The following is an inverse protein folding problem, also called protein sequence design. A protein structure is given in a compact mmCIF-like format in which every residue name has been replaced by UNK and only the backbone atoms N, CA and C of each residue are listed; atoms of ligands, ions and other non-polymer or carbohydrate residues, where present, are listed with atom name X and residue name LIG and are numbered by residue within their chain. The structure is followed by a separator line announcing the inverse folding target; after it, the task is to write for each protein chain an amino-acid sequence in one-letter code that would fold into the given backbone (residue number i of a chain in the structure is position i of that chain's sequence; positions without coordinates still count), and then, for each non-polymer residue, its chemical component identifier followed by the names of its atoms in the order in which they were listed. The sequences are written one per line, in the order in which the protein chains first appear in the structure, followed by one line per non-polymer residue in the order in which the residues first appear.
data_IF_787154357766
#
_entry.id   IF_787154357766
#
_cell.length_a   1.000
_cell.length_b   1.000
_cell.length_c   1.000
_cell.angle_alpha   90.00
_cell.angle_beta   90.00
_cell.angle_gamma   90.00
#
_symmetry.space_group_name_H-M   'P 1'
#
loop_
_entity.id
_entity.type
_entity.pdbx_description
1 polymer ?
#
# COMPACT_ATOMS: atom_id res chain seq x y z
N UNK A 1 -9.22 -21.42 -10.52
CA UNK A 1 -8.37 -20.53 -9.80
C UNK A 1 -8.95 -18.61 -9.42
N UNK A 2 -9.54 -18.96 -8.42
CA UNK A 2 -10.21 -17.60 -8.12
C UNK A 2 -9.15 -16.38 -7.65
N UNK A 3 -8.69 -15.28 -8.01
CA UNK A 3 -7.73 -14.70 -7.97
C UNK A 3 -8.46 -13.48 -6.71
N UNK A 4 -8.52 -14.23 -5.74
CA UNK A 4 -9.29 -13.76 -3.96
C UNK A 4 -7.62 -12.15 -4.22
N UNK A 5 -8.18 -11.36 -4.54
CA UNK A 5 -7.52 -10.34 -4.35
C UNK A 5 -7.58 -9.95 -3.01
N UNK A 6 -6.74 -9.81 -2.17
CA UNK A 6 -6.15 -9.44 -0.90
C UNK A 6 -5.47 -8.44 -0.60
N UNK A 7 -6.18 -7.07 -0.23
CA UNK A 7 -5.53 -5.92 0.05
C UNK A 7 -4.26 -5.73 1.11
N UNK A 8 -4.39 -6.78 2.10
CA UNK A 8 -3.24 -7.05 2.73
C UNK A 8 -2.35 -7.82 2.78
N UNK A 9 -1.81 -8.64 1.95
CA UNK A 9 -1.05 -9.14 0.85
C UNK A 9 -0.50 -7.93 0.26
N UNK A 10 -1.18 -7.58 -0.63
CA UNK A 10 -0.80 -6.79 -1.24
C UNK A 10 0.20 -5.71 -0.86
N UNK A 11 -0.30 -4.71 0.25
CA UNK A 11 0.28 -4.28 1.31
C UNK A 11 1.65 -4.94 1.38
N UNK A 12 1.44 -5.90 2.24
CA UNK A 12 2.27 -6.47 2.61
C UNK A 12 3.64 -6.76 1.54
N UNK A 13 3.43 -7.34 0.25
CA UNK A 13 4.34 -7.55 -0.17
C UNK A 13 5.04 -6.06 -1.13
N UNK A 14 4.22 -5.12 -0.97
CA UNK A 14 5.00 -3.76 -1.51
C UNK A 14 5.74 -3.15 -0.19
N UNK A 15 5.62 -3.01 0.78
CA UNK A 15 6.41 -2.78 1.54
C UNK A 15 7.86 -3.14 1.78
N UNK A 16 7.29 -4.78 1.74
CA UNK A 16 8.53 -5.53 1.94
C UNK A 16 9.62 -5.58 0.36
N UNK A 17 8.88 -4.81 -1.11
CA UNK A 17 9.98 -4.82 -1.43
C UNK A 17 10.43 -3.11 -1.34
N UNK A 18 9.94 -1.72 -0.51
CA UNK A 18 10.07 -0.98 -0.44
C UNK A 18 11.90 -1.11 0.74
N UNK A 19 11.67 -2.08 1.92
CA UNK A 19 12.50 -2.36 2.84
C UNK A 19 12.98 -2.93 2.21
N UNK A 20 13.19 -3.74 1.05
CA UNK A 20 14.30 -4.34 0.86
C UNK A 20 15.47 -3.38 -0.08
N UNK A 21 14.62 -2.32 -0.59
CA UNK A 21 15.15 -1.62 -1.31
C UNK A 21 16.31 -0.41 -0.54
N UNK A 22 15.45 -0.14 0.82
CA UNK A 22 16.08 1.08 1.69
C UNK A 22 17.30 -0.09 2.24
N UNK A 23 17.55 -1.38 2.43
CA UNK A 23 18.21 -2.20 3.12
C UNK A 23 19.72 -1.86 1.96
N UNK A 24 19.30 -1.96 0.76
CA UNK A 24 20.19 -2.09 -0.34
C UNK A 24 20.90 -0.46 -0.39
N UNK A 25 20.11 -0.04 -0.13
CA UNK A 25 20.86 1.72 -0.26
C UNK A 25 20.41 2.40 -1.07
N UNK A 26 19.27 1.91 -2.51
CA UNK A 26 19.18 2.17 -3.02
C UNK A 26 17.67 3.12 -2.96
N UNK A 27 17.52 3.69 -1.74
CA UNK A 27 16.51 4.03 -1.39
C UNK A 27 16.58 5.30 0.13
N UNK A 28 16.91 6.59 0.36
CA UNK A 28 17.14 6.97 1.27
C UNK A 28 15.86 7.03 2.34
N UNK A 29 16.16 7.17 3.70
CA UNK A 29 14.99 7.00 4.41
C UNK A 29 14.05 8.22 4.05
N UNK A 30 14.21 9.67 3.75
CA UNK A 30 13.42 10.03 3.24
C UNK A 30 12.29 9.91 2.02
N UNK A 31 13.26 9.42 0.94
CA UNK A 31 12.17 8.92 -0.30
C UNK A 31 11.38 7.57 0.45
N UNK A 32 12.05 6.41 1.33
CA UNK A 32 11.47 5.45 1.96
C UNK A 32 9.92 5.96 2.72
N UNK A 33 9.86 7.30 3.10
CA UNK A 33 8.60 7.23 4.30
C UNK A 33 7.88 8.04 2.93
N UNK A 34 8.48 9.24 2.38
CA UNK A 34 7.20 9.10 0.70
C UNK A 34 6.44 8.35 0.31
N UNK A 35 7.51 7.03 -0.27
CA UNK A 35 6.83 6.20 -0.83
C UNK A 35 6.13 5.21 -0.06
N UNK A 36 5.90 4.94 1.21
CA UNK A 36 5.52 4.40 2.25
C UNK A 36 4.04 4.99 2.25
N UNK A 37 3.89 6.62 2.54
CA UNK A 37 2.67 7.01 3.15
C UNK A 37 1.78 7.72 1.47
N UNK A 38 2.62 7.39 0.63
CA UNK A 38 1.87 7.16 -0.58
C UNK A 38 1.60 5.44 -0.83
N UNK A 39 1.66 4.94 -0.51
CA UNK A 39 1.03 3.37 -0.28
C UNK A 39 0.56 3.26 1.20
N UNK A 40 0.29 3.70 1.78
CA UNK A 40 -0.71 3.28 2.93
C UNK A 40 -1.75 4.77 2.55
N UNK A 41 -2.02 5.68 1.51
CA UNK A 41 -2.92 5.96 0.97
C UNK A 41 -3.76 5.29 0.01
N UNK A 42 -2.69 4.67 -0.89
CA UNK A 42 -3.67 3.42 -1.75
C UNK A 42 -4.20 2.27 -0.95
N UNK A 43 -3.47 1.63 -0.16
CA UNK A 43 -4.20 0.68 0.90
C UNK A 43 -5.22 1.12 1.31
N UNK A 44 -5.31 2.30 1.88
CA UNK A 44 -6.76 3.08 2.04
C UNK A 44 -7.79 3.32 1.52
N UNK A 45 -7.93 3.90 0.15
CA UNK A 45 -8.30 3.91 -1.06
C UNK A 45 -8.90 2.95 -1.53
N UNK A 46 -7.87 1.50 -1.57
CA UNK A 46 -8.19 -0.14 -1.92
C UNK A 46 -9.09 -0.54 -0.87
N UNK A 47 -8.94 -0.49 0.91
CA UNK A 47 -9.84 -0.72 1.28
C UNK A 47 -11.55 -0.24 1.38
N UNK A 48 -11.17 1.15 1.25
CA UNK A 48 -12.53 2.05 0.88
C UNK A 48 -13.62 1.35 -0.52
N UNK A 49 -12.70 1.84 -1.33
CA UNK A 49 -13.43 0.30 -2.51
C UNK A 49 -13.87 -0.93 -2.47
N UNK A 50 -13.09 -1.83 -1.12
CA UNK A 50 -13.66 -3.35 -1.07
C UNK A 50 -14.51 -2.95 0.12
N UNK A 51 -14.19 -2.36 1.09
CA UNK A 51 -15.77 -2.22 1.99
C UNK A 51 -16.97 -1.51 1.30
N UNK A 52 -17.28 -0.34 0.20
CA UNK A 52 -18.00 -0.25 -0.39
C UNK A 52 -18.83 1.10 0.46
N UNK A 53 -17.44 1.36 1.28
CA UNK A 53 -17.95 2.66 2.39
C UNK A 53 -17.75 3.94 1.74
N UNK A 54 -17.64 3.90 0.87
CA UNK A 54 -17.94 4.90 0.44
C UNK A 54 -19.06 5.78 0.49
N UNK A 55 -19.02 6.80 1.71
CA UNK A 55 -20.48 7.52 2.22
C UNK A 55 -20.43 8.10 0.48
N UNK A 56 -21.88 8.35 0.27
CA UNK A 56 -22.89 9.15 -0.78
C UNK A 56 -22.61 10.27 0.00
N UNK A 57 -21.84 11.17 -0.59
CA UNK A 57 -22.21 12.55 0.28
C UNK A 57 -23.80 12.75 0.19
N UNK A 58 -24.29 13.17 0.74
CA UNK A 58 -25.98 14.07 1.31
C UNK A 58 -25.60 15.19 1.13
#
# INVERSE_FOLDING_TARGET
MTYNFDPEKWYDMEKSALDRRLQKGELSRQDYRQELDALDRRYEEMLDRLDGSYEIPK
#
